data_IF_775816208341
#
_entry.id   IF_775816208341
#
_cell.length_a   1.000
_cell.length_b   1.000
_cell.length_c   1.000
_cell.angle_alpha   90.00
_cell.angle_beta   90.00
_cell.angle_gamma   90.00
#
_symmetry.space_group_name_H-M   'P 1'
#
loop_
_entity.id
_entity.type
_entity.pdbx_description
1 polymer ?
#
# COMPACT_ATOMS: atom_id res chain seq x y z
N UNK A 1 -12.41 -33.27 5.35
CA UNK A 1 -11.05 -32.69 4.73
C UNK A 1 -9.84 -33.46 5.71
N UNK A 2 -8.93 -33.95 5.59
CA UNK A 2 -7.89 -34.58 6.23
C UNK A 2 -7.22 -33.53 6.78
N UNK A 3 -6.46 -33.46 8.19
CA UNK A 3 -5.89 -32.73 9.07
C UNK A 3 -4.52 -32.25 8.67
N UNK A 4 -4.22 -33.13 7.90
CA UNK A 4 -2.43 -32.95 7.33
C UNK A 4 -2.82 -31.66 6.20
N UNK A 5 -3.78 -31.72 5.58
CA UNK A 5 -4.57 -31.05 4.29
C UNK A 5 -4.72 -29.56 4.72
N UNK A 6 -5.25 -29.49 6.07
CA UNK A 6 -5.95 -28.33 7.15
C UNK A 6 -4.29 -27.17 7.40
N UNK A 7 -3.41 -28.18 7.94
CA UNK A 7 -2.31 -27.69 8.58
C UNK A 7 -1.38 -27.36 7.25
N UNK A 8 -1.40 -27.66 5.67
CA UNK A 8 -0.54 -27.47 4.96
C UNK A 8 -1.18 -26.81 4.20
N UNK A 9 -2.46 -26.27 3.91
CA UNK A 9 -3.22 -25.17 4.10
C UNK A 9 -3.04 -23.65 4.83
N UNK A 10 -2.79 -24.02 5.80
CA UNK A 10 -2.84 -22.68 7.19
C UNK A 10 -1.19 -22.47 7.25
N UNK A 11 -0.27 -23.59 7.22
CA UNK A 11 1.09 -23.03 7.18
C UNK A 11 1.59 -21.65 6.22
N UNK A 12 1.66 -21.47 5.24
CA UNK A 12 2.13 -20.50 5.07
C UNK A 12 1.69 -18.73 5.01
N UNK A 13 -0.03 -18.73 5.02
CA UNK A 13 -0.41 -17.71 5.36
C UNK A 13 -0.37 -17.26 6.76
N UNK A 14 -0.32 -18.22 7.60
CA UNK A 14 0.21 -18.36 9.35
C UNK A 14 1.99 -17.60 9.55
N UNK A 15 2.80 -18.36 8.56
CA UNK A 15 4.47 -17.91 8.54
C UNK A 15 4.52 -16.11 7.82
N UNK A 16 3.10 -16.21 7.12
CA UNK A 16 3.53 -14.26 6.29
C UNK A 16 2.90 -13.52 7.55
N UNK A 17 2.31 -14.18 7.95
CA UNK A 17 1.22 -12.32 9.40
C UNK A 17 1.87 -13.03 10.45
N UNK A 18 2.90 -14.34 10.66
CA UNK A 18 4.00 -14.19 11.37
C UNK A 18 5.22 -12.89 11.14
N UNK A 19 5.81 -13.10 9.81
CA UNK A 19 6.46 -12.29 9.42
C UNK A 19 6.11 -10.72 9.29
N UNK A 20 5.12 -10.61 9.02
CA UNK A 20 4.79 -9.10 8.81
C UNK A 20 4.48 -8.43 10.02
N UNK A 21 4.16 -9.34 11.20
CA UNK A 21 3.93 -8.81 12.21
C UNK A 21 5.28 -8.58 13.03
N UNK A 22 6.15 -9.30 13.10
CA UNK A 22 7.55 -9.24 12.92
C UNK A 22 7.89 -7.87 12.66
N UNK A 23 7.67 -7.51 11.20
CA UNK A 23 8.38 -6.85 10.42
C UNK A 23 7.37 -5.40 11.40
N UNK A 24 6.28 -5.28 11.70
CA UNK A 24 5.53 -3.91 12.36
C UNK A 24 6.16 -3.97 13.55
N UNK A 25 6.17 -4.61 14.15
CA UNK A 25 6.83 -4.52 15.68
C UNK A 25 8.49 -3.91 15.65
N UNK A 26 9.29 -4.46 14.77
CA UNK A 26 10.70 -4.03 14.68
C UNK A 26 10.40 -2.28 14.47
N UNK A 27 10.00 -2.07 12.83
CA UNK A 27 9.50 -0.97 12.87
C UNK A 27 8.70 0.22 13.56
N UNK A 28 8.00 0.00 14.74
CA UNK A 28 7.40 0.43 15.86
C UNK A 28 8.66 0.87 16.87
N UNK A 29 8.98 -0.46 17.15
CA UNK A 29 10.19 -0.15 18.10
C UNK A 29 11.78 0.71 17.36
N UNK A 30 11.81 0.53 16.37
CA UNK A 30 12.73 1.70 15.49
C UNK A 30 12.17 3.47 15.37
N UNK A 31 11.00 3.35 15.55
CA UNK A 31 10.44 4.60 15.38
C UNK A 31 9.91 5.11 16.46
N UNK A 32 10.46 4.78 17.61
CA UNK A 32 10.31 4.87 18.95
C UNK A 32 8.67 5.26 19.24
N UNK A 33 7.94 3.79 18.96
CA UNK A 33 6.55 3.75 19.32
C UNK A 33 5.74 4.62 18.59
N UNK A 34 6.37 5.69 17.21
CA UNK A 34 5.30 7.03 16.71
C UNK A 34 4.71 6.06 15.73
N UNK A 35 3.60 6.17 15.56
CA UNK A 35 3.34 5.52 13.74
C UNK A 35 3.59 6.96 13.02
N UNK A 36 4.71 6.37 12.07
CA UNK A 36 4.55 8.04 11.00
C UNK A 36 4.48 6.99 9.71
N UNK A 37 4.33 8.03 8.55
CA UNK A 37 3.82 7.51 7.43
C UNK A 37 5.05 7.63 6.38
N UNK A 38 4.68 6.52 5.48
CA UNK A 38 5.91 6.29 4.26
C UNK A 38 5.76 7.62 3.78
N UNK A 39 7.34 9.28 3.38
CA UNK A 39 6.84 9.89 3.01
C UNK A 39 6.78 9.70 1.59
N UNK A 40 7.80 8.97 0.86
CA UNK A 40 7.43 8.81 -0.34
C UNK A 40 6.20 8.29 -1.33
N UNK A 41 5.60 7.55 -0.70
CA UNK A 41 4.00 6.66 -0.77
C UNK A 41 3.10 7.79 -0.78
N UNK A 42 3.18 8.62 -0.11
CA UNK A 42 2.17 9.51 0.52
C UNK A 42 2.26 10.69 -0.75
N UNK A 43 3.50 11.16 -0.54
CA UNK A 43 3.48 11.78 -2.00
C UNK A 43 3.11 11.34 -3.38
N UNK A 44 3.53 10.33 -3.90
CA UNK A 44 3.19 9.75 -4.84
C UNK A 44 1.79 9.91 -5.55
N UNK A 45 0.78 8.87 -3.95
CA UNK A 45 -0.19 9.01 -4.00
C UNK A 45 -0.82 10.45 -4.32
N UNK A 46 -0.77 11.48 -3.62
CA UNK A 46 -0.86 13.38 -3.69
C UNK A 46 -0.85 13.55 -5.09
N UNK A 47 0.56 13.12 -5.24
CA UNK A 47 1.23 13.86 -7.13
C UNK A 47 0.10 13.33 -7.94
N UNK A 48 -0.17 11.75 -7.84
CA UNK A 48 -1.23 10.99 -8.85
C UNK A 48 -2.65 11.63 -8.33
N UNK A 49 -2.91 11.66 -7.76
CA UNK A 49 -4.34 12.25 -7.36
C UNK A 49 -4.71 13.58 -7.58
N UNK A 50 -3.52 14.58 -7.54
CA UNK A 50 -3.77 15.79 -8.17
C UNK A 50 -3.51 15.68 -9.59
N UNK A 51 -2.68 15.36 -10.86
CA UNK A 51 -2.56 14.78 -11.87
C UNK A 51 -3.82 14.37 -12.23
N UNK A 52 -4.40 13.32 -11.64
CA UNK A 52 -5.85 12.89 -11.96
C UNK A 52 -7.10 13.96 -11.62
N UNK A 53 -7.10 14.45 -11.35
CA UNK A 53 -8.13 15.41 -11.09
C UNK A 53 -7.70 16.87 -11.84
N UNK A 54 -6.36 17.27 -12.42
CA UNK A 54 -6.37 18.15 -13.03
C UNK A 54 -6.61 18.03 -14.50
N UNK A 55 -5.90 16.92 -14.76
CA UNK A 55 -5.92 16.31 -16.29
C UNK A 55 -7.02 15.40 -16.63
N UNK A 56 -7.34 14.18 -16.03
CA UNK A 56 -8.13 13.53 -16.06
C UNK A 56 -6.98 11.99 -16.39
N UNK A 57 -5.67 12.37 -16.06
CA UNK A 57 -5.06 11.12 -16.59
C UNK A 57 -4.18 10.77 -15.69
N UNK A 58 -4.22 9.11 -15.17
CA UNK A 58 -3.49 8.49 -14.38
C UNK A 58 -2.07 8.16 -14.78
N UNK A 59 -1.55 8.98 -14.31
CA UNK A 59 0.06 9.00 -14.38
C UNK A 59 1.12 10.43 -13.96
N UNK A 60 2.32 10.09 -14.16
CA UNK A 60 2.83 11.49 -14.25
C UNK A 60 2.99 12.21 -15.30
N UNK A 61 3.13 11.64 -16.48
CA UNK A 61 3.40 12.03 -17.63
C UNK A 61 2.34 12.30 -18.28
N UNK A 62 1.80 13.69 -19.14
CA UNK A 62 0.80 14.05 -19.81
C UNK A 62 0.41 13.48 -20.59
N UNK A 63 -0.74 12.99 -20.89
CA UNK A 63 -1.54 11.78 -22.15
C UNK A 63 -0.96 10.24 -22.20
N UNK A 64 -0.18 9.96 -20.75
CA UNK A 64 0.48 8.61 -20.88
C UNK A 64 -0.28 8.13 -19.17
N UNK A 65 -0.52 6.49 -19.50
CA UNK A 65 -0.78 5.97 -18.56
C UNK A 65 0.29 5.50 -17.07
N UNK A 66 0.46 5.59 -16.20
CA UNK A 66 1.86 4.78 -15.35
C UNK A 66 1.65 4.61 -14.46
N UNK A 67 1.92 2.83 -13.84
CA UNK A 67 1.20 2.28 -13.02
C UNK A 67 2.33 2.63 -11.49
N UNK A 68 2.18 3.83 -11.50
CA UNK A 68 2.88 4.29 -10.43
C UNK A 68 2.48 4.40 -8.85
N UNK A 69 1.03 3.46 -8.57
CA UNK A 69 0.53 3.92 -7.38
C UNK A 69 -0.13 2.18 -7.39
N UNK A 70 0.09 1.48 -6.28
CA UNK A 70 -0.24 0.43 -5.82
C UNK A 70 -1.37 0.53 -4.96
N UNK A 71 -2.64 1.35 -4.63
CA UNK A 71 -3.85 1.29 -4.61
C UNK A 71 -4.63 2.19 -5.59
N UNK A 72 -5.25 1.31 -6.02
CA UNK A 72 -6.41 1.76 -7.44
C UNK A 72 -7.70 2.42 -6.73
N UNK A 73 -8.42 2.31 -5.26
CA UNK A 73 -9.12 3.20 -4.88
C UNK A 73 -8.85 4.23 -4.44
N UNK A 74 -7.48 4.49 -3.61
CA UNK A 74 -7.01 6.10 -2.94
C UNK A 74 -6.89 6.92 -3.46
N UNK A 75 -6.20 6.73 -4.87
CA UNK A 75 -5.94 7.84 -5.73
C UNK A 75 -7.28 8.55 -6.43
N UNK A 76 -8.45 7.82 -6.30
CA UNK A 76 -9.35 8.17 -7.13
C UNK A 76 -10.14 9.24 -5.83
N UNK A 77 -9.83 8.74 -4.88
CA UNK A 77 -10.84 9.49 -3.56
C UNK A 77 -9.94 10.43 -3.33
N UNK A 78 -8.32 10.77 -3.10
CA UNK A 78 -7.77 11.82 -2.70
C UNK A 78 -7.92 12.73 -4.30
N UNK A 79 -7.90 12.38 -5.07
CA UNK A 79 -8.54 12.84 -6.83
C UNK A 79 -9.08 14.29 -6.01
N UNK A 80 -10.99 13.55 -5.15
CA UNK A 80 -11.93 14.51 -5.22
C UNK A 80 -11.56 15.93 -4.35
N UNK A 81 -10.27 15.38 -3.61
CA UNK A 81 -10.00 16.74 -2.72
C UNK A 81 -8.82 17.72 -3.37
N UNK A 82 -9.11 17.84 -4.42
CA UNK A 82 -7.77 18.33 -5.67
C UNK A 82 -9.38 19.39 -6.56
#
# INVERSE_FOLDING_TARGET
MNTRRLIAISLPPLLLLLLVGGLLLAAWHHNQQHLIYPLDDTYIHLSLAKHLATTGNWGLSPGTFNSCGSSLLYVPLLAGLF
#
